data_IF_494317465615
#
_entry.id   IF_494317465615
#
_cell.length_a   1.000
_cell.length_b   1.000
_cell.length_c   1.000
_cell.angle_alpha   90.00
_cell.angle_beta   90.00
_cell.angle_gamma   90.00
#
_symmetry.space_group_name_H-M   'P 1'
#
loop_
_entity.id
_entity.type
_entity.pdbx_description
1 polymer ?
#
# COMPACT_ATOMS: atom_id res chain seq x y z
N UNK A 1 1.26 11.91 14.97
CA UNK A 1 1.76 11.47 13.75
C UNK A 1 2.27 10.35 13.10
N UNK A 2 1.45 9.29 12.82
CA UNK A 2 2.42 7.54 12.75
C UNK A 2 2.55 7.54 11.43
N UNK A 3 3.70 7.13 11.54
CA UNK A 3 4.13 6.80 9.98
C UNK A 3 4.29 5.02 9.79
N UNK A 4 3.70 4.52 9.19
CA UNK A 4 3.79 3.27 8.90
C UNK A 4 4.82 2.82 8.56
N UNK A 5 5.63 1.81 9.31
CA UNK A 5 7.43 0.98 9.04
C UNK A 5 6.81 -0.67 8.71
N UNK A 6 6.47 -1.02 7.89
CA UNK A 6 6.17 -2.20 8.08
C UNK A 6 5.87 -3.08 6.60
N UNK A 7 6.75 -3.42 6.07
CA UNK A 7 6.22 -4.57 4.93
C UNK A 7 5.32 -4.73 3.86
N UNK A 8 5.56 -3.74 3.48
CA UNK A 8 4.37 -3.19 2.30
C UNK A 8 5.08 -3.86 1.06
N UNK A 9 4.15 -4.69 0.57
CA UNK A 9 4.23 -5.75 -0.31
C UNK A 9 3.86 -5.53 -1.51
N UNK A 10 2.78 -4.51 -1.66
CA UNK A 10 1.73 -4.10 -3.09
C UNK A 10 1.12 -3.43 -2.64
N UNK A 11 0.71 -2.78 -3.54
CA UNK A 11 -0.35 -1.28 -3.78
C UNK A 11 -1.81 -2.03 -2.75
N UNK A 12 -2.40 -3.17 -2.39
CA UNK A 12 -2.79 -3.58 -1.25
C UNK A 12 -2.69 -3.29 0.02
N UNK A 13 -2.01 -3.05 0.54
CA UNK A 13 -1.25 -2.56 1.95
C UNK A 13 -1.44 -0.94 1.86
N UNK A 14 -0.90 -0.17 0.90
CA UNK A 14 -1.41 1.09 0.65
C UNK A 14 -2.57 1.55 0.98
N UNK A 15 -3.55 0.94 0.22
CA UNK A 15 -4.80 0.53 0.07
C UNK A 15 -5.61 0.69 1.83
N UNK A 16 -5.20 -0.05 2.41
CA UNK A 16 -5.19 -0.39 4.07
C UNK A 16 -5.05 0.53 5.05
N UNK A 17 -3.95 1.14 4.05
CA UNK A 17 -3.63 2.32 5.65
C UNK A 17 -4.11 4.13 5.24
N UNK A 18 -4.90 4.14 3.88
CA UNK A 18 -5.38 5.03 3.57
C UNK A 18 -6.81 5.62 4.37
N UNK A 19 -7.69 4.38 4.72
CA UNK A 19 -8.75 4.59 5.99
C UNK A 19 -8.34 4.47 7.43
N UNK A 20 -7.01 4.36 7.70
CA UNK A 20 -6.63 4.85 8.74
C UNK A 20 -6.04 6.18 9.18
N UNK A 21 -5.78 7.20 8.44
CA UNK A 21 -5.85 8.36 8.43
C UNK A 21 -6.43 9.30 9.40
N UNK A 22 -7.50 8.85 9.73
CA UNK A 22 -8.46 9.64 11.13
C UNK A 22 -7.82 9.00 12.49
N UNK A 23 -7.13 8.07 12.19
CA UNK A 23 -6.34 7.17 13.57
C UNK A 23 -5.02 7.87 13.71
N UNK A 24 -4.72 8.95 12.80
CA UNK A 24 -3.62 9.67 12.71
C UNK A 24 -2.31 8.62 11.87
N UNK A 25 -2.36 7.78 11.03
CA UNK A 25 -1.27 7.57 10.05
C UNK A 25 -1.53 8.60 8.66
N UNK A 26 -0.08 9.19 8.74
CA UNK A 26 0.11 10.40 8.10
C UNK A 26 0.78 9.88 6.93
N UNK A 27 1.00 8.35 6.44
CA UNK A 27 2.15 8.35 5.79
C UNK A 27 2.62 6.67 5.75
N UNK A 28 3.13 6.19 4.75
CA UNK A 28 4.01 5.05 4.99
C UNK A 28 5.23 4.70 4.03
N UNK A 29 6.43 4.17 4.64
CA UNK A 29 7.82 3.71 4.17
C UNK A 29 7.55 3.05 3.49
N UNK A 30 7.95 2.85 2.00
CA UNK A 30 8.22 1.57 1.45
C UNK A 30 9.41 1.49 0.54
N UNK A 31 9.73 0.64 1.01
CA UNK A 31 11.58 0.27 0.91
C UNK A 31 11.03 -0.78 -0.37
N UNK A 32 12.07 -1.86 0.01
CA UNK A 32 12.49 -3.42 -1.41
C UNK A 32 11.37 -3.53 -2.29
N UNK A 33 9.64 -3.12 -1.65
CA UNK A 33 9.00 -3.65 -2.95
C UNK A 33 9.00 -2.46 -4.28
N UNK A 34 9.32 -0.74 -3.75
CA UNK A 34 9.89 -0.16 -5.22
C UNK A 34 10.83 -0.95 -6.02
N UNK A 35 12.05 -1.40 -5.07
CA UNK A 35 12.73 -1.65 -5.67
C UNK A 35 12.81 -3.16 -6.60
N UNK A 36 11.94 -3.73 -6.18
CA UNK A 36 11.22 -5.02 -7.01
C UNK A 36 9.84 -4.95 -8.07
N UNK A 37 9.58 -3.12 -8.02
CA UNK A 37 8.87 -3.13 -8.90
C UNK A 37 7.01 -4.12 -8.27
N UNK A 38 7.21 -4.20 -7.33
CA UNK A 38 5.75 -4.82 -6.97
C UNK A 38 5.47 -3.89 -6.45
N UNK A 39 5.60 -2.02 -6.19
CA UNK A 39 5.09 -1.60 -5.85
C UNK A 39 5.79 -0.47 -6.89
N UNK A 40 4.48 0.23 -7.81
CA UNK A 40 4.88 1.43 -8.84
C UNK A 40 4.48 3.08 -7.77
N UNK A 41 5.47 3.64 -7.58
CA UNK A 41 5.44 4.52 -6.96
C UNK A 41 4.18 6.10 -7.78
N UNK A 42 3.72 5.68 -8.75
CA UNK A 42 2.52 6.60 -9.54
C UNK A 42 1.37 5.90 -9.31
N UNK A 43 1.43 4.52 -9.01
CA UNK A 43 0.11 3.36 -8.67
C UNK A 43 -0.03 4.26 -7.32
N UNK A 44 1.13 4.19 -6.18
CA UNK A 44 0.92 4.06 -4.94
C UNK A 44 0.39 5.42 -4.38
N UNK A 45 0.71 6.50 -5.00
CA UNK A 45 0.34 8.31 -4.80
C UNK A 45 -1.13 8.00 -5.38
N UNK A 46 -1.43 7.42 -6.91
CA UNK A 46 -2.68 7.88 -7.44
C UNK A 46 -3.79 6.94 -6.32
N UNK A 47 -3.05 6.15 -5.26
CA UNK A 47 -4.20 5.10 -4.11
C UNK A 47 -4.35 6.29 -3.08
N UNK A 48 -3.30 6.71 -2.88
CA UNK A 48 -3.26 7.28 -1.36
C UNK A 48 -4.02 8.74 -1.76
N UNK A 49 -4.68 9.17 -2.80
CA UNK A 49 -4.90 10.18 -3.24
C UNK A 49 -6.59 9.95 -3.43
N UNK A 50 -6.81 8.63 -3.45
CA UNK A 50 -8.40 7.90 -3.60
C UNK A 50 -8.88 8.10 -5.81
N UNK A 51 -7.51 8.24 -6.69
CA UNK A 51 -7.58 8.58 -7.61
C UNK A 51 -7.71 6.84 -7.88
N UNK A 52 -7.45 6.12 -7.70
CA UNK A 52 -7.53 4.51 -8.45
C UNK A 52 -8.16 3.60 -7.18
N UNK A 53 -8.92 2.72 -7.72
CA UNK A 53 -9.68 1.66 -7.14
C UNK A 53 -8.65 0.07 -7.24
N UNK A 54 -8.23 -0.45 -6.92
CA UNK A 54 -7.69 -1.77 -6.32
C UNK A 54 -8.63 -2.70 -6.93
N UNK A 55 -8.75 -3.73 -7.76
CA UNK A 55 -8.96 -4.82 -7.89
C UNK A 55 -8.65 -5.64 -6.88
N UNK A 56 -9.47 -5.63 -6.16
CA UNK A 56 -9.27 -7.09 -4.75
C UNK A 56 -9.67 -7.95 -5.56
N UNK A 57 -8.21 -8.32 -5.92
CA UNK A 57 -8.08 -9.99 -6.31
C UNK A 57 -7.64 -10.62 -5.34
N UNK A 58 -8.66 -11.66 -5.18
CA UNK A 58 -8.05 -12.38 -4.06
C UNK A 58 -6.97 -12.98 -3.56
N UNK A 59 -6.48 -12.86 -2.78
CA UNK A 59 -5.46 -13.64 -1.92
C UNK A 59 -5.09 -14.94 -2.37
N UNK A 60 -4.56 -14.76 -3.66
CA UNK A 60 -3.95 -15.92 -4.30
C UNK A 60 -2.65 -16.73 -3.72
N UNK A 61 -2.09 -16.96 -2.19
CA UNK A 61 -1.16 -17.80 -2.09
C UNK A 61 -2.25 -19.27 -2.07
N UNK A 62 -1.03 -19.63 -2.70
CA UNK A 62 -0.99 -21.18 -2.86
C UNK A 62 0.16 -21.14 -1.66
N UNK A 63 0.05 -22.51 -0.91
CA UNK A 63 0.91 -22.61 0.16
C UNK A 63 1.30 -23.56 -0.22
N UNK A 64 2.72 -23.90 -0.22
CA UNK A 64 3.90 -24.46 -0.61
C UNK A 64 5.20 -24.17 0.53
#
# INVERSE_FOLDING_TARGET
>A
PIIASGGVAGLHDIARLVPLEPDGVAGVIVGRALYTGAVKLAEAIAMARGLREVPLSPCGRGQG
#
